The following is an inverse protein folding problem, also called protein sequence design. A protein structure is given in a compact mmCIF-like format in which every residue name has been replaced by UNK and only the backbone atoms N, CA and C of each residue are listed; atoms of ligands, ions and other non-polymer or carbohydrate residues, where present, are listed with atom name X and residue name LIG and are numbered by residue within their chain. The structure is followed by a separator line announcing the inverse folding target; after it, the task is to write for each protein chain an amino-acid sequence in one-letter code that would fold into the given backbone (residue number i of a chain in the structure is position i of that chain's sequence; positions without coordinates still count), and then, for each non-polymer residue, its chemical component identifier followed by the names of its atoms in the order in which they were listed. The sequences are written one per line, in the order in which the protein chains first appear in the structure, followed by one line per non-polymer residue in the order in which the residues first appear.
data_IF_439761746875
#
_entry.id   IF_439761746875
#
_cell.length_a   1.000
_cell.length_b   1.000
_cell.length_c   1.000
_cell.angle_alpha   90.00
_cell.angle_beta   90.00
_cell.angle_gamma   90.00
#
_symmetry.space_group_name_H-M   'P 1'
#
loop_
_entity.id
_entity.type
_entity.pdbx_description
1 polymer ?
#
# COMPACT_ATOMS: atom_id res chain seq x y z
N UNK A 1 11.11 -17.25 -5.71
CA UNK A 1 9.99 -16.44 -4.81
C UNK A 1 8.85 -16.19 -5.71
N UNK A 2 7.75 -16.49 -5.17
CA UNK A 2 6.52 -16.46 -6.07
C UNK A 2 5.99 -14.96 -5.62
N UNK A 3 5.61 -13.94 -6.88
CA UNK A 3 4.97 -12.85 -6.43
C UNK A 3 3.94 -12.47 -7.13
N UNK A 4 2.73 -11.91 -6.92
CA UNK A 4 1.42 -11.52 -7.31
C UNK A 4 1.72 -9.93 -7.66
N UNK A 5 1.54 -9.57 -8.40
CA UNK A 5 0.71 -8.23 -8.65
C UNK A 5 0.56 -7.86 -9.68
N UNK A 6 -0.28 -6.40 -9.60
CA UNK A 6 -1.20 -5.94 -10.56
C UNK A 6 0.18 -4.78 -11.21
N UNK A 7 0.74 -4.62 -10.65
CA UNK A 7 2.22 -3.56 -11.66
C UNK A 7 3.82 -4.44 -11.11
N UNK A 8 4.28 -4.75 -11.76
CA UNK A 8 5.63 -5.03 -11.67
C UNK A 8 6.87 -4.11 -10.97
N UNK A 9 7.45 -4.04 -10.14
CA UNK A 9 8.73 -3.67 -9.78
C UNK A 9 10.05 -3.93 -10.72
N UNK A 10 10.50 -3.19 -11.09
CA UNK A 10 12.07 -3.46 -11.21
C UNK A 10 12.55 -4.56 -9.66
N UNK A 11 12.39 -3.82 -9.15
CA UNK A 11 12.92 -4.66 -7.41
C UNK A 11 12.33 -6.28 -7.67
N UNK A 12 10.74 -6.36 -7.54
CA UNK A 12 10.13 -7.38 -7.69
C UNK A 12 10.45 -8.61 -9.02
N UNK A 13 11.07 -7.77 -9.94
CA UNK A 13 11.09 -8.74 -10.90
C UNK A 13 12.67 -9.07 -10.49
N UNK A 14 13.46 -8.44 -10.10
CA UNK A 14 14.95 -9.19 -9.72
C UNK A 14 14.81 -10.30 -8.97
N UNK A 15 14.14 -10.28 -7.91
CA UNK A 15 13.94 -11.39 -7.34
C UNK A 15 12.95 -12.49 -7.02
N UNK A 16 11.91 -12.40 -8.11
CA UNK A 16 10.56 -13.37 -8.47
C UNK A 16 11.39 -14.51 -9.31
N UNK A 17 11.10 -15.56 -8.86
CA UNK A 17 10.85 -16.63 -9.71
C UNK A 17 9.61 -17.02 -10.41
N UNK A 18 8.50 -16.64 -10.55
CA UNK A 18 7.66 -16.21 -11.24
C UNK A 18 6.80 -15.47 -10.66
N UNK A 19 5.81 -14.77 -11.48
CA UNK A 19 4.96 -13.75 -11.89
C UNK A 19 3.54 -13.74 -11.76
N UNK A 20 2.89 -13.97 -11.19
CA UNK A 20 1.17 -14.53 -11.05
C UNK A 20 0.78 -12.56 -11.40
N UNK A 21 0.03 -12.51 -12.64
CA UNK A 21 -0.48 -10.82 -12.81
C UNK A 21 -1.56 -10.97 -12.34
N UNK A 22 -2.12 -9.90 -11.33
CA UNK A 22 -2.73 -10.23 -10.18
C UNK A 22 -3.73 -8.81 -10.50
N UNK A 23 -4.93 -8.75 -10.71
CA UNK A 23 -6.56 -7.66 -11.32
C UNK A 23 -5.82 -6.62 -10.55
N UNK A 24 -6.21 -5.11 -10.94
CA UNK A 24 -5.88 -4.12 -9.95
C UNK A 24 -7.82 -4.24 -8.95
N UNK A 25 -7.47 -2.98 -8.05
CA UNK A 25 -8.68 -2.85 -7.44
C UNK A 25 -9.82 -2.70 -8.17
N UNK A 26 -9.75 -2.01 -8.92
CA UNK A 26 -10.66 -1.66 -10.31
C UNK A 26 -11.21 -3.20 -10.70
N UNK A 27 -10.68 -3.59 -11.33
CA UNK A 27 -11.12 -4.95 -12.01
C UNK A 27 -11.36 -6.17 -11.25
N UNK A 28 -11.02 -6.08 -9.77
CA UNK A 28 -11.73 -7.12 -8.82
C UNK A 28 -12.79 -6.66 -7.88
N UNK A 29 -14.10 -7.42 -7.40
CA UNK A 29 -14.39 -7.23 -6.50
C UNK A 29 -13.80 -8.02 -5.32
N UNK A 30 -14.64 -7.32 -4.46
CA UNK A 30 -14.06 -7.57 -2.76
C UNK A 30 -14.49 -7.02 -1.57
N UNK A 31 -13.92 -7.35 -0.53
CA UNK A 31 -14.63 -6.48 0.80
C UNK A 31 -12.74 -5.58 1.74
N UNK A 32 -13.32 -4.89 2.17
CA UNK A 32 -12.53 -4.10 3.05
C UNK A 32 -12.85 -3.86 4.50
N UNK A 33 -12.04 -3.38 5.65
CA UNK A 33 -12.43 -2.91 7.08
C UNK A 33 -11.78 -1.97 7.09
N UNK A 34 -12.75 -0.65 6.96
CA UNK A 34 -12.73 1.20 7.56
C UNK A 34 -12.28 1.42 8.36
N UNK A 35 -11.82 2.56 8.87
CA UNK A 35 -11.40 2.94 9.63
C UNK A 35 -12.23 2.97 10.93
N UNK A 36 -13.81 2.70 10.79
CA UNK A 36 -14.31 2.60 11.99
C UNK A 36 -14.58 0.90 12.21
N UNK A 37 -13.76 0.42 11.67
CA UNK A 37 -13.53 -1.63 12.42
C UNK A 37 -15.10 -1.89 11.49
N UNK A 38 -15.70 -1.63 9.79
CA UNK A 38 -16.43 -2.07 9.40
C UNK A 38 -15.98 -2.90 8.18
N UNK A 39 -17.00 -3.69 8.18
CA UNK A 39 -16.38 -4.48 6.54
C UNK A 39 -17.54 -3.72 5.68
N UNK A 40 -16.83 -3.73 4.21
CA UNK A 40 -17.60 -2.95 3.32
C UNK A 40 -16.62 -3.81 2.66
N UNK A 41 -18.02 -4.10 1.37
CA UNK A 41 -18.06 -4.95 -0.35
C UNK A 41 -18.01 -3.53 -1.29
N UNK A 42 -17.02 -4.57 -2.37
CA UNK A 42 -17.16 -3.48 -3.51
C UNK A 42 -17.28 -4.68 -4.85
N UNK A 43 -17.72 -3.95 -6.02
CA UNK A 43 -17.55 -4.42 -7.35
C UNK A 43 -16.57 -4.69 -8.06
N UNK A 44 -16.11 -5.40 -8.96
CA UNK A 44 -15.32 -5.01 -10.09
C UNK A 44 -16.31 -3.71 -10.79
N UNK A 45 -15.06 -2.84 -11.01
CA UNK A 45 -15.89 -1.51 -12.38
C UNK A 45 -15.54 -1.63 -13.71
N UNK A 46 -14.32 -3.29 -13.94
CA UNK A 46 -14.05 -3.00 -14.87
C UNK A 46 -13.10 -4.92 -14.97
N UNK A 47 -13.61 -5.36 -16.34
CA UNK A 47 -12.79 -6.64 -16.33
C UNK A 47 -11.12 -6.52 -15.95
N UNK A 48 -10.41 -7.54 -15.40
CA UNK A 48 -9.06 -7.92 -15.26
C UNK A 48 -8.92 -7.45 -16.87
N UNK A 49 -7.74 -6.68 -16.74
CA UNK A 49 -6.13 -6.33 -18.37
C UNK A 49 -5.71 -7.41 -17.94
N UNK A 50 -5.99 -8.23 -19.73
CA UNK A 50 -4.65 -9.07 -20.30
C UNK A 50 -5.19 -10.44 -19.66
N UNK A 51 -4.28 -10.78 -18.91
CA UNK A 51 -4.14 -12.57 -18.19
C UNK A 51 -4.42 -12.54 -16.57
N UNK A 52 -4.69 -11.03 -16.27
CA UNK A 52 -4.99 -10.95 -14.72
C UNK A 52 -5.97 -11.71 -14.34
N UNK A 53 -5.50 -12.15 -13.26
CA UNK A 53 -6.97 -12.71 -12.04
C UNK A 53 -7.03 -11.75 -10.99
N UNK A 54 -8.27 -12.10 -10.63
CA UNK A 54 -8.68 -11.62 -9.12
C UNK A 54 -7.92 -12.34 -8.01
N UNK A 55 -7.34 -11.66 -7.28
CA UNK A 55 -6.34 -12.54 -6.24
C UNK A 55 -6.67 -14.24 -5.68
N UNK A 56 -8.23 -14.35 -5.61
CA UNK A 56 -8.76 -15.41 -4.88
C UNK A 56 -8.91 -16.29 -5.97
N UNK A 57 -9.09 -16.03 -7.12
CA UNK A 57 -8.98 -17.14 -7.81
C UNK A 57 -7.51 -18.05 -8.07
N UNK A 58 -6.56 -16.27 -8.39
CA UNK A 58 -5.50 -17.06 -8.07
C UNK A 58 -4.78 -17.96 -7.24
N UNK A 59 -5.40 -17.43 -5.66
CA UNK A 59 -5.11 -18.53 -4.73
C UNK A 59 -5.61 -19.57 -4.98
N UNK A 60 -6.87 -19.97 -5.43
CA UNK A 60 -7.83 -21.02 -5.38
C UNK A 60 -7.20 -22.30 -6.30
N UNK A 61 -6.46 -21.59 -7.43
CA UNK A 61 -5.63 -22.09 -7.98
C UNK A 61 -4.17 -22.67 -7.58
N UNK A 62 -3.75 -22.00 -7.07
CA UNK A 62 -2.76 -22.53 -6.24
C UNK A 62 -2.92 -23.79 -5.17
N UNK A 63 -3.87 -23.68 -4.51
CA UNK A 63 -3.79 -24.54 -3.55
C UNK A 63 -4.58 -25.66 -4.44
N UNK A 64 -5.46 -25.61 -5.59
CA UNK A 64 -5.61 -26.89 -6.21
C UNK A 64 -4.42 -27.63 -6.70
N UNK A 65 -3.62 -26.95 -7.10
CA UNK A 65 -1.97 -26.99 -7.32
C UNK A 65 -1.22 -28.20 -7.13
N UNK A 66 -1.45 -27.38 -5.47
CA UNK A 66 -0.40 -27.91 -4.54
C UNK A 66 -1.29 -29.12 -3.62
N UNK A 67 -2.42 -29.31 -4.38
CA UNK A 67 -3.29 -30.37 -3.53
C UNK A 67 -3.61 -30.10 -2.01
N UNK A 68 -3.64 -29.03 -1.69
CA UNK A 68 -4.33 -28.28 -0.37
C UNK A 68 -5.99 -28.56 -0.71
N UNK A 69 -6.63 -28.68 0.81
CA UNK A 69 -8.01 -28.72 0.93
C UNK A 69 -8.25 -27.06 1.21
N UNK A 70 -9.74 -26.84 0.58
CA UNK A 70 -10.32 -25.87 1.67
C UNK A 70 -10.20 -24.65 0.41
N UNK A 71 -10.09 -24.87 -0.79
CA UNK A 71 -9.52 -24.25 -2.20
C UNK A 71 -10.48 -24.32 -3.21
N UNK A 72 -11.45 -25.11 -2.87
CA UNK A 72 -12.40 -25.55 -4.14
C UNK A 72 -13.53 -24.64 -4.11
N UNK A 73 -13.73 -22.85 -4.13
CA UNK A 73 -14.74 -21.87 -4.16
C UNK A 73 -14.49 -21.96 -5.44
N UNK A 74 -15.76 -21.41 -6.36
CA UNK A 74 -16.11 -21.85 -7.48
C UNK A 74 -17.05 -19.90 -7.35
N UNK A 75 -17.09 -19.29 -6.63
CA UNK A 75 -17.79 -18.09 -6.55
C UNK A 75 -17.02 -16.88 -5.41
N UNK A 76 -17.06 -15.98 -5.64
CA UNK A 76 -16.83 -14.89 -4.59
C UNK A 76 -17.22 -14.70 -3.40
N UNK A 77 -18.97 -15.14 -3.88
CA UNK A 77 -19.79 -15.44 -2.40
C UNK A 77 -19.49 -16.42 -1.54
N UNK A 78 -19.24 -17.65 -1.95
CA UNK A 78 -18.87 -18.80 -1.31
C UNK A 78 -17.83 -18.25 0.05
N UNK A 79 -16.74 -17.43 -0.66
CA UNK A 79 -16.13 -17.08 0.36
C UNK A 79 -16.13 -16.12 1.44
N UNK A 80 -17.15 -15.19 0.75
CA UNK A 80 -17.72 -14.32 1.16
C UNK A 80 -18.37 -14.67 2.35
N UNK A 81 -19.10 -15.83 2.10
CA UNK A 81 -20.35 -16.11 3.46
C UNK A 81 -19.74 -16.68 4.17
N UNK A 82 -18.17 -17.90 3.96
CA UNK A 82 -17.36 -18.34 4.87
C UNK A 82 -16.60 -17.38 5.37
N UNK A 83 -16.05 -16.27 4.77
CA UNK A 83 -15.43 -15.28 6.18
C UNK A 83 -16.94 -15.05 7.18
N UNK A 84 -17.95 -14.47 6.42
CA UNK A 84 -18.90 -13.79 7.42
C UNK A 84 -19.29 -15.20 8.46
N UNK A 85 -19.35 -16.45 8.18
CA UNK A 85 -19.40 -17.38 9.21
C UNK A 85 -18.70 -17.45 10.50
N UNK A 86 -17.12 -17.13 9.89
CA UNK A 86 -15.86 -17.35 11.13
C UNK A 86 -15.26 -16.01 11.26
N UNK A 87 -16.03 -14.65 11.46
CA UNK A 87 -15.59 -13.77 11.38
C UNK A 87 -16.42 -12.34 11.79
N UNK A 88 -16.75 -11.66 12.81
CA UNK A 88 -17.38 -11.05 13.07
C UNK A 88 -17.67 -9.95 11.96
N UNK A 89 -18.74 -9.18 11.77
CA UNK A 89 -19.08 -8.11 10.24
C UNK A 89 -18.19 -6.84 11.03
N UNK A 90 -17.99 -6.60 12.41
CA UNK A 90 -17.41 -5.42 12.93
C UNK A 90 -16.09 -5.68 13.57
N UNK A 91 -14.93 -5.89 13.11
CA UNK A 91 -13.64 -6.07 14.13
C UNK A 91 -13.55 -4.90 14.84
N UNK A 92 -13.50 -5.47 16.18
CA UNK A 92 -13.35 -4.56 16.88
C UNK A 92 -12.03 -4.25 16.87
N UNK A 93 -11.97 -2.69 16.81
CA UNK A 93 -10.34 -2.20 16.46
C UNK A 93 -8.96 -2.89 17.49
N UNK A 94 -8.31 -3.33 17.53
CA UNK A 94 -7.37 -2.58 18.73
C UNK A 94 -7.73 -1.61 19.41
N UNK A 95 -7.80 -2.02 20.91
CA UNK A 95 -8.58 -0.50 21.86
C UNK A 95 -7.43 0.49 21.05
N UNK A 96 -8.15 1.75 21.17
CA UNK A 96 -7.65 2.78 20.82
C UNK A 96 -6.11 3.21 21.40
N UNK A 97 -5.37 3.42 20.36
CA UNK A 97 -3.42 3.71 20.78
C UNK A 97 -3.85 4.84 21.47
N UNK A 98 -5.10 5.49 22.24
CA UNK A 98 -5.46 6.44 22.89
C UNK A 98 -5.55 5.95 24.40
N UNK A 99 -6.41 4.71 23.89
CA UNK A 99 -7.05 4.08 25.73
C UNK A 99 -5.32 3.47 26.47
N UNK A 100 -4.80 2.89 25.55
CA UNK A 100 -3.51 3.00 26.58
C UNK A 100 -2.15 3.98 26.38
N UNK A 101 -1.89 4.47 27.43
CA UNK A 101 -0.60 5.17 27.31
C UNK A 101 0.23 4.77 26.81
N UNK A 102 0.19 5.30 25.27
CA UNK A 102 1.86 4.83 24.51
C UNK A 102 2.37 5.93 24.79
N UNK A 103 3.53 5.49 25.41
CA UNK A 103 4.73 5.84 25.96
C UNK A 103 5.44 6.36 24.39
N UNK A 104 5.66 7.69 24.57
CA UNK A 104 6.40 8.63 23.31
C UNK A 104 7.51 8.36 23.69
N UNK A 105 8.09 7.48 22.71
CA UNK A 105 9.47 7.51 22.66
C UNK A 105 10.59 8.94 22.67
N UNK A 106 11.03 8.81 24.07
CA UNK A 106 12.43 10.07 23.75
C UNK A 106 13.05 10.48 22.52
N UNK A 107 13.06 11.87 22.38
CA UNK A 107 13.33 12.61 20.72
C UNK A 107 14.47 12.42 20.95
N UNK A 108 15.18 11.29 20.26
CA UNK A 108 16.90 11.11 20.04
C UNK A 108 17.88 12.67 19.31
N UNK A 109 18.76 12.71 20.64
CA UNK A 109 19.31 14.16 20.36
C UNK A 109 20.06 14.28 18.76
N UNK A 110 19.58 14.86 18.20
CA UNK A 110 20.06 14.88 16.59
C UNK A 110 20.29 16.18 15.92
N UNK A 111 21.09 16.87 15.22
CA UNK A 111 21.30 17.95 14.70
C UNK A 111 19.95 18.58 14.05
N UNK A 112 20.00 17.92 12.89
CA UNK A 112 18.60 18.05 11.70
C UNK A 112 17.83 16.77 11.72
N UNK A 113 16.75 17.22 11.86
CA UNK A 113 15.15 16.31 11.73
C UNK A 113 14.74 16.43 10.26
N UNK A 114 14.47 15.58 9.25
CA UNK A 114 13.42 15.50 8.76
C UNK A 114 12.18 15.22 9.11
N UNK A 115 10.75 16.14 8.86
CA UNK A 115 9.34 16.15 8.92
C UNK A 115 9.19 15.40 7.61
N UNK A 116 8.66 13.78 7.31
CA UNK A 116 8.83 13.47 5.79
C UNK A 116 7.19 13.45 5.96
N UNK A 117 6.46 14.21 4.68
CA UNK A 117 5.24 13.88 4.44
C UNK A 117 4.73 12.63 3.86
N UNK A 118 3.61 11.98 4.24
CA UNK A 118 3.40 10.96 3.76
C UNK A 118 2.59 11.49 1.87
N UNK A 119 3.25 11.34 1.50
CA UNK A 119 2.93 11.74 -0.35
C UNK A 119 1.52 10.85 -0.47
N UNK A 120 0.72 12.28 -0.85
CA UNK A 120 -0.86 11.91 -1.22
C UNK A 120 -1.26 10.72 -2.05
N UNK A 121 -0.18 11.26 -3.17
CA UNK A 121 -0.35 10.24 -4.60
C UNK A 121 0.89 9.41 -4.88
N UNK A 122 1.99 8.76 -4.00
CA UNK A 122 2.64 8.00 -3.45
C UNK A 122 2.19 6.72 -2.72
N UNK A 123 1.05 6.25 -2.35
CA UNK A 123 0.69 5.62 -1.44
C UNK A 123 0.68 3.65 -2.18
N UNK A 124 0.10 3.87 -3.49
CA UNK A 124 -0.01 2.37 -3.82
C UNK A 124 0.19 2.94 -5.58
N UNK A 125 0.67 1.35 -6.33
CA UNK A 125 0.68 1.81 -8.31
C UNK A 125 -0.13 2.62 -8.46
N UNK A 126 -1.46 2.37 -8.21
CA UNK A 126 -1.96 2.99 -9.42
C UNK A 126 -2.29 4.75 -8.87
N UNK A 127 -2.50 5.24 -8.18
CA UNK A 127 -1.88 6.36 -7.78
C UNK A 127 -0.30 7.00 -8.18
N UNK A 128 0.52 6.30 -8.20
CA UNK A 128 1.58 6.55 -8.22
C UNK A 128 1.99 6.71 -9.77
N UNK A 129 1.47 6.14 -10.28
CA UNK A 129 1.92 6.12 -11.80
C UNK A 129 0.68 6.72 -12.38
N UNK A 130 -0.01 6.89 -12.12
CA UNK A 130 -1.48 8.45 -12.71
C UNK A 130 -0.22 9.66 -12.93
N UNK A 131 -0.20 9.29 -14.43
CA UNK A 131 0.30 11.08 -14.76
C UNK A 131 -0.27 12.25 -14.00
N UNK A 132 -1.70 12.23 -14.53
CA UNK A 132 -2.77 13.50 -13.87
C UNK A 132 -2.44 13.84 -12.36
N UNK A 133 -2.35 12.58 -11.46
CA UNK A 133 -2.44 12.88 -9.94
C UNK A 133 -1.20 12.76 -9.68
N UNK A 134 0.00 12.75 -10.48
CA UNK A 134 1.55 13.75 -10.17
C UNK A 134 1.64 14.79 -10.87
N UNK A 135 0.83 15.18 -11.83
CA UNK A 135 0.72 16.46 -12.01
C UNK A 135 0.58 18.11 -11.16
N UNK A 136 -0.11 17.36 -9.95
CA UNK A 136 -0.67 18.03 -9.02
C UNK A 136 0.40 18.91 -8.59
N UNK A 137 -0.32 19.78 -7.67
CA UNK A 137 0.53 20.55 -6.70
C UNK A 137 0.88 20.12 -5.22
N UNK A 138 -0.04 19.33 -5.39
CA UNK A 138 0.37 18.07 -3.94
C UNK A 138 1.05 16.94 -4.29
N UNK A 139 1.33 16.19 -5.26
CA UNK A 139 2.39 15.37 -5.87
C UNK A 139 3.79 16.16 -5.82
N UNK A 140 4.15 17.59 -6.28
CA UNK A 140 4.92 18.50 -6.56
C UNK A 140 5.55 18.26 -5.46
N UNK A 141 4.73 19.32 -4.08
CA UNK A 141 4.93 19.46 -2.49
C UNK A 141 5.45 18.41 -1.94
N UNK A 142 5.45 16.79 -2.31
CA UNK A 142 5.51 15.56 -2.11
C UNK A 142 7.10 15.59 -2.63
N UNK A 143 7.52 15.39 -3.17
CA UNK A 143 8.72 15.72 -4.03
C UNK A 143 9.75 16.66 -3.80
N UNK A 144 9.23 17.66 -2.88
CA UNK A 144 9.89 19.06 -2.35
C UNK A 144 10.65 19.05 -1.41
N UNK A 145 11.52 19.33 -0.75
CA UNK A 145 12.36 19.75 0.50
C UNK A 145 11.95 20.92 0.66
N UNK A 146 11.71 21.58 1.85
CA UNK A 146 11.15 22.34 2.44
C UNK A 146 12.69 22.57 3.73
N UNK A 147 13.41 23.95 4.31
CA UNK A 147 14.13 24.12 4.82
C UNK A 147 14.08 25.93 5.13
N UNK A 148 14.32 25.99 6.43
CA UNK A 148 14.36 27.40 6.81
C UNK A 148 15.29 28.14 6.17
N UNK A 149 14.93 29.55 5.34
CA UNK A 149 15.73 29.72 4.96
C UNK A 149 17.20 30.26 5.74
N UNK A 150 17.44 30.79 7.02
CA UNK A 150 18.59 31.17 7.60
C UNK A 150 19.41 29.65 7.35
N UNK A 151 19.16 28.50 8.00
CA UNK A 151 19.73 27.04 7.77
C UNK A 151 20.21 26.71 6.26
N UNK A 152 18.83 27.32 5.64
CA UNK A 152 19.74 27.25 4.00
C UNK A 152 20.76 27.73 3.39
N UNK A 153 20.63 28.93 4.17
CA UNK A 153 21.83 29.92 3.76
C UNK A 153 23.45 29.88 4.70
N UNK A 154 22.92 29.00 5.59
CA UNK A 154 23.99 28.35 6.41
C UNK A 154 25.01 27.17 6.04
N UNK A 155 24.66 26.41 5.12
CA UNK A 155 24.49 25.11 4.63
C UNK A 155 24.54 25.44 2.81
N UNK A 156 24.21 26.68 2.43
CA UNK A 156 24.65 27.08 0.95
C UNK A 156 23.97 26.11 0.33
N UNK A 157 22.97 26.08 0.61
CA UNK A 157 21.78 25.59 -0.21
C UNK A 157 20.85 26.61 -0.80
N UNK A 158 20.52 26.73 -2.19
CA UNK A 158 19.97 27.47 -2.63
C UNK A 158 18.60 26.93 -3.24
N UNK A 159 17.47 27.76 -3.27
CA UNK A 159 16.24 27.15 -4.31
C UNK A 159 16.07 26.66 -5.59
N UNK A 160 15.90 25.23 -5.33
CA UNK A 160 15.83 24.50 -7.24
C UNK A 160 17.25 23.42 -7.28
N UNK A 161 17.91 23.41 -6.04
CA UNK A 161 18.97 22.56 -6.28
C UNK A 161 18.07 21.23 -5.75
N UNK A 162 18.98 19.97 -6.23
CA UNK A 162 18.72 18.72 -6.11
C UNK A 162 19.29 18.43 -4.58
N UNK A 163 18.62 18.27 -4.01
CA UNK A 163 19.44 17.34 -2.26
C UNK A 163 18.52 15.63 -2.02
N UNK A 164 20.00 15.26 -1.82
CA UNK A 164 19.78 13.61 -1.20
C UNK A 164 19.97 13.83 0.32
N UNK A 165 18.78 13.86 1.26
CA UNK A 165 19.14 13.86 2.59
C UNK A 165 19.72 12.26 2.92
N UNK A 166 20.70 11.96 3.70
CA UNK A 166 20.88 10.90 4.37
C UNK A 166 20.61 10.93 5.56
N UNK A 167 20.21 10.13 6.02
CA UNK A 167 19.71 9.42 7.49
C UNK A 167 21.36 8.76 8.33
N UNK A 168 22.00 9.54 8.59
CA UNK A 168 23.10 9.16 9.65
C UNK A 168 22.76 7.66 10.01
N UNK A 169 23.62 6.80 9.44
CA UNK A 169 23.79 5.13 9.86
C UNK A 169 23.79 5.74 11.26
N UNK A 170 23.28 4.42 12.25
CA UNK A 170 23.64 4.44 13.83
C UNK A 170 24.89 3.69 14.03
#
# INVERSE_FOLDING_TARGET
MLVLASWLAPTHAAHASVVLPLAAQAETGGTYIDLEGRRNGFEALAPPYGEARPGWKILRMLGQRLGLQGFEYETREEILAEMNARTPATVTRNPDPASEPVAIPDRPQADWWRIARRAPYGSDPCVRHSAPLQSTALARRARTLYMHPADAKEHGVEVGFWARPRVAQR
#
